data_IF_163783755032
#
_entry.id   IF_163783755032
#
_cell.length_a   1.000
_cell.length_b   1.000
_cell.length_c   1.000
_cell.angle_alpha   90.00
_cell.angle_beta   90.00
_cell.angle_gamma   90.00
#
_symmetry.space_group_name_H-M   'P 1'
#
loop_
_entity.id
_entity.type
_entity.pdbx_description
1 polymer ?
#
# COMPACT_ATOMS: atom_id res chain seq x y z
N UNK A 1 -1.43 -11.95 32.55
CA UNK A 1 -0.39 -12.52 31.48
C UNK A 1 -0.60 -13.80 30.97
N UNK A 2 -1.09 -12.94 29.96
CA UNK A 2 -1.62 -14.52 29.13
C UNK A 2 -0.61 -14.46 27.93
N UNK A 3 0.05 -15.32 27.63
CA UNK A 3 1.17 -15.73 26.28
C UNK A 3 1.01 -15.66 25.40
N UNK A 4 1.32 -15.40 24.47
CA UNK A 4 0.90 -15.12 22.84
C UNK A 4 1.38 -16.82 22.69
N UNK A 5 0.54 -17.52 22.33
CA UNK A 5 0.97 -18.92 21.83
C UNK A 5 1.55 -18.96 20.00
N UNK A 6 2.41 -18.41 19.80
CA UNK A 6 3.70 -18.74 18.68
C UNK A 6 3.30 -19.82 18.70
N UNK A 7 2.72 -20.38 17.34
CA UNK A 7 3.12 -21.69 16.51
C UNK A 7 4.10 -21.83 15.49
N UNK A 8 5.58 -22.07 16.36
CA UNK A 8 6.48 -22.20 15.38
C UNK A 8 6.55 -23.07 14.07
N UNK A 9 6.42 -22.08 12.90
CA UNK A 9 6.32 -23.04 11.55
C UNK A 9 7.44 -22.82 11.16
N UNK A 10 8.74 -23.49 11.48
CA UNK A 10 10.13 -22.99 10.81
C UNK A 10 10.30 -22.92 9.14
N UNK A 11 10.00 -21.82 8.81
CA UNK A 11 10.28 -21.62 7.04
C UNK A 11 11.61 -20.59 7.20
N UNK A 12 12.64 -20.56 7.28
CA UNK A 12 14.24 -19.47 7.27
C UNK A 12 13.58 -18.91 6.11
N UNK A 13 14.25 -17.73 6.16
CA UNK A 13 14.29 -17.05 5.09
C UNK A 13 14.48 -17.15 3.78
N UNK A 14 13.42 -16.71 2.85
CA UNK A 14 12.98 -17.66 1.50
C UNK A 14 13.51 -16.70 0.69
N UNK A 15 14.10 -15.59 0.64
CA UNK A 15 14.47 -15.00 -0.36
C UNK A 15 15.55 -13.41 0.08
N UNK A 16 16.20 -13.10 -1.13
CA UNK A 16 17.61 -12.01 -0.56
C UNK A 16 16.37 -10.84 -0.80
N UNK A 17 14.72 -10.42 -0.75
CA UNK A 17 14.46 -9.95 -0.62
C UNK A 17 14.41 -8.81 0.38
N UNK A 18 14.33 -6.99 0.11
CA UNK A 18 14.34 -6.43 0.79
C UNK A 18 13.08 -5.81 2.02
N UNK A 19 12.18 -6.26 1.85
CA UNK A 19 10.72 -6.33 2.12
C UNK A 19 10.40 -7.78 1.86
N UNK A 20 10.02 -9.03 2.86
CA UNK A 20 9.11 -10.08 2.30
C UNK A 20 7.87 -10.07 3.08
N UNK A 21 6.46 -10.52 2.58
CA UNK A 21 5.84 -11.03 3.60
C UNK A 21 5.36 -11.74 3.35
N UNK A 22 5.11 -12.88 4.22
CA UNK A 22 4.31 -14.41 3.78
C UNK A 22 3.58 -14.72 4.65
N UNK A 23 2.90 -15.08 3.81
CA UNK A 23 2.07 -15.95 4.54
C UNK A 23 1.03 -15.02 5.64
N UNK A 24 0.66 -13.64 5.41
CA UNK A 24 0.04 -12.90 6.31
C UNK A 24 -1.40 -13.09 7.10
N UNK A 25 -1.65 -13.45 7.93
CA UNK A 25 -2.83 -13.23 8.34
C UNK A 25 -3.02 -12.28 9.73
N UNK A 26 -4.50 -11.23 9.46
CA UNK A 26 -4.32 -10.20 10.62
C UNK A 26 -6.26 -10.21 10.31
N UNK A 27 -6.12 -10.52 11.80
CA UNK A 27 -7.82 -10.54 12.41
C UNK A 27 -8.03 -9.63 13.50
N UNK A 28 -8.99 -8.89 13.76
CA UNK A 28 -9.80 -8.11 14.58
C UNK A 28 -10.59 -8.73 15.38
N UNK A 29 -10.74 -8.92 16.95
CA UNK A 29 -11.93 -9.13 17.56
C UNK A 29 -12.69 -7.84 17.50
N UNK A 30 -14.14 -8.58 17.34
CA UNK A 30 -15.20 -7.82 17.65
C UNK A 30 -16.53 -8.14 18.29
N UNK A 31 -17.10 -7.11 18.93
CA UNK A 31 -18.24 -7.74 19.47
C UNK A 31 -19.22 -8.71 18.59
N UNK A 32 -19.50 -8.51 17.41
CA UNK A 32 -19.96 -9.80 16.21
C UNK A 32 -19.23 -10.98 15.51
N UNK A 33 -17.83 -11.04 16.03
CA UNK A 33 -16.96 -12.12 15.94
C UNK A 33 -15.66 -11.73 15.27
N UNK A 34 -14.78 -12.55 14.67
CA UNK A 34 -13.42 -12.02 14.10
C UNK A 34 -13.59 -11.50 12.66
N UNK A 35 -12.96 -10.34 12.27
CA UNK A 35 -12.50 -9.80 11.16
C UNK A 35 -11.86 -9.90 10.61
N UNK A 36 -11.16 -10.81 9.29
CA UNK A 36 -10.23 -11.45 8.90
C UNK A 36 -9.37 -10.65 7.58
N UNK A 37 -9.53 -9.54 8.11
CA UNK A 37 -9.07 -8.16 7.58
C UNK A 37 -7.78 -8.53 6.30
N UNK A 38 -6.73 -9.17 6.60
CA UNK A 38 -5.82 -10.15 6.12
C UNK A 38 -5.80 -11.16 6.28
N UNK A 39 -5.72 -12.58 5.32
CA UNK A 39 -5.71 -13.64 4.91
C UNK A 39 -4.83 -14.48 4.08
N UNK A 40 -4.01 -14.85 4.48
CA UNK A 40 -2.71 -15.25 3.70
C UNK A 40 -2.41 -14.95 2.46
N UNK A 41 -1.92 -13.25 3.13
CA UNK A 41 -1.27 -12.50 1.62
C UNK A 41 0.42 -12.81 1.74
N UNK A 42 0.79 -12.72 0.66
CA UNK A 42 2.49 -12.83 0.43
C UNK A 42 2.89 -12.15 -0.72
N UNK A 43 3.91 -11.27 -0.57
CA UNK A 43 4.36 -10.06 -1.33
C UNK A 43 6.30 -10.10 -0.88
N UNK A 44 6.55 -9.29 -1.81
CA UNK A 44 7.88 -9.14 -2.01
C UNK A 44 8.39 -7.68 -2.36
N UNK A 45 9.34 -6.35 -1.74
CA UNK A 45 9.54 -5.48 -2.50
C UNK A 45 10.69 -5.70 -2.58
N UNK A 46 11.35 -5.39 -3.46
CA UNK A 46 12.53 -4.48 -3.86
C UNK A 46 13.41 -3.99 -3.69
N UNK A 47 14.78 -3.33 -3.26
CA UNK A 47 15.12 -2.47 -2.75
C UNK A 47 15.04 -1.55 -4.49
N UNK A 48 14.89 -0.34 -3.51
CA UNK A 48 15.17 0.86 -4.65
C UNK A 48 13.77 0.49 -5.62
N UNK A 49 12.82 -0.11 -5.33
CA UNK A 49 11.73 -0.30 -6.74
C UNK A 49 10.53 0.18 -5.97
N UNK A 50 9.32 0.93 -6.77
CA UNK A 50 7.99 0.88 -5.61
C UNK A 50 7.20 -0.62 -6.02
N UNK A 51 5.91 -0.61 -5.47
CA UNK A 51 5.03 -1.99 -5.28
C UNK A 51 3.82 -1.08 -4.93
N UNK A 52 3.41 -0.81 -6.09
CA UNK A 52 1.69 -0.52 -6.22
C UNK A 52 1.07 -1.00 -5.11
N UNK A 53 -0.27 -1.14 -4.07
CA UNK A 53 -0.87 -1.70 -4.17
C UNK A 53 -2.46 -1.37 -4.16
N UNK A 54 -3.22 -1.63 -4.88
CA UNK A 54 -4.29 -1.75 -5.38
C UNK A 54 -5.71 -2.43 -5.06
N UNK A 55 -6.75 -1.83 -4.74
CA UNK A 55 -8.20 -2.46 -4.53
C UNK A 55 -8.98 -0.89 -3.85
N UNK A 56 -10.46 -1.90 -3.78
CA UNK A 56 -11.37 -1.34 -3.28
C UNK A 56 -11.52 -1.10 -2.00
N UNK A 57 -12.35 -0.06 -1.05
CA UNK A 57 -12.01 -0.01 0.15
C UNK A 57 -12.79 -1.14 1.22
N UNK A 58 -11.65 -1.19 2.69
CA UNK A 58 -12.18 -2.81 2.47
C UNK A 58 -11.15 -3.67 2.19
N UNK A 59 -10.01 -3.36 1.32
CA UNK A 59 -9.81 -5.18 0.91
C UNK A 59 -8.10 -5.22 1.52
N UNK A 60 -7.84 -4.65 2.72
CA UNK A 60 -7.06 -4.97 3.88
C UNK A 60 -5.82 -4.08 3.58
N UNK A 61 -5.55 -2.99 2.53
CA UNK A 61 -4.34 -2.48 1.99
C UNK A 61 -3.48 -2.02 3.72
N UNK A 62 -4.51 -0.77 3.95
CA UNK A 62 -4.20 0.04 5.09
C UNK A 62 -3.72 -0.99 6.35
N UNK A 63 -4.90 -2.24 6.75
CA UNK A 63 -4.68 -2.90 7.72
C UNK A 63 -3.07 -3.62 7.29
N UNK A 64 -2.65 -4.15 6.16
CA UNK A 64 -0.90 -4.86 5.96
C UNK A 64 -0.12 -3.42 6.24
N UNK A 65 0.21 -2.44 5.99
CA UNK A 65 0.44 -1.63 6.19
C UNK A 65 0.81 -1.08 7.61
N UNK A 66 0.00 -0.77 8.47
CA UNK A 66 -0.09 -0.49 9.54
C UNK A 66 0.17 -1.67 10.40
N UNK A 67 0.51 -3.38 9.62
CA UNK A 67 1.24 -4.33 10.39
C UNK A 67 2.45 -3.94 10.47
N UNK A 68 3.40 -3.85 8.96
CA UNK A 68 4.41 -3.55 8.59
C UNK A 68 5.13 -2.64 9.57
N UNK A 69 4.15 -2.03 10.24
CA UNK A 69 5.05 -0.91 10.78
C UNK A 69 4.54 -1.49 12.35
N UNK A 70 3.83 -2.31 12.53
CA UNK A 70 3.88 -3.17 13.99
C UNK A 70 2.80 -2.03 14.90
N UNK A 71 1.88 -1.08 13.96
CA UNK A 71 0.49 -0.11 14.81
C UNK A 71 -0.44 -0.57 15.45
N UNK A 72 -0.66 -2.22 15.21
CA UNK A 72 -1.93 -2.68 15.72
C UNK A 72 -1.76 -3.16 17.22
N UNK A 73 -2.65 -3.00 17.94
CA UNK A 73 -3.01 -3.22 19.42
C UNK A 73 -2.78 -4.80 19.28
N UNK A 74 -2.06 -5.26 20.58
CA UNK A 74 -1.83 -6.45 20.62
C UNK A 74 -3.10 -7.06 21.30
N UNK A 75 -3.46 -6.32 21.99
CA UNK A 75 -4.80 -6.44 22.34
C UNK A 75 -6.14 -6.84 21.53
N UNK A 76 -5.91 -6.26 20.45
CA UNK A 76 -7.37 -6.20 19.66
C UNK A 76 -7.27 -7.22 18.38
N UNK A 77 -5.59 -7.17 17.58
CA UNK A 77 -5.39 -7.99 16.69
C UNK A 77 -4.31 -9.13 16.73
N UNK A 78 -4.95 -9.91 16.12
CA UNK A 78 -4.13 -11.45 16.06
C UNK A 78 -3.29 -11.28 14.85
N UNK A 79 -2.20 -11.74 14.85
CA UNK A 79 -1.51 -11.66 13.47
C UNK A 79 -0.66 -13.00 13.79
N UNK A 80 -0.38 -13.57 12.69
CA UNK A 80 0.24 -14.94 11.76
C UNK A 80 0.81 -14.76 10.62
N UNK A 81 1.84 -14.90 10.40
CA UNK A 81 2.85 -15.66 9.55
C UNK A 81 4.27 -14.25 9.36
N UNK A 82 5.07 -14.36 8.38
CA UNK A 82 5.77 -13.52 8.52
C UNK A 82 5.93 -11.94 7.85
N UNK A 83 6.95 -11.49 8.26
CA UNK A 83 7.33 -9.94 7.56
C UNK A 83 8.62 -10.10 7.80
N UNK A 84 9.33 -9.75 7.45
CA UNK A 84 11.23 -9.86 6.94
C UNK A 84 10.95 -8.47 6.47
N UNK A 85 12.18 -7.09 7.03
CA UNK A 85 12.54 -5.76 6.43
C UNK A 85 14.22 -6.20 6.41
N UNK A 86 14.85 -6.36 5.36
CA UNK A 86 16.11 -6.71 5.33
C UNK A 86 16.38 -8.02 6.25
N UNK A 87 17.21 -8.23 7.53
CA UNK A 87 17.42 -8.79 8.26
C UNK A 87 16.30 -9.20 9.26
N UNK A 88 15.60 -8.38 9.62
CA UNK A 88 14.81 -8.58 10.89
C UNK A 88 13.35 -8.65 10.63
N UNK A 89 13.04 -9.74 11.72
CA UNK A 89 11.37 -9.94 11.50
C UNK A 89 10.99 -9.28 12.25
N UNK A 90 9.46 -9.11 11.43
CA UNK A 90 8.93 -8.02 12.82
C UNK A 90 7.57 -8.46 13.28
N UNK A 91 6.85 -9.32 12.78
CA UNK A 91 6.09 -9.81 13.45
C UNK A 91 6.62 -10.08 14.56
N UNK A 92 5.84 -10.39 16.42
CA UNK A 92 6.66 -10.53 17.49
C UNK A 92 7.59 -9.49 17.75
N UNK A 93 8.39 -8.81 16.48
CA UNK A 93 9.56 -7.81 17.27
C UNK A 93 9.06 -6.99 18.37
N UNK A 94 9.85 -7.01 19.39
CA UNK A 94 9.74 -6.02 20.83
C UNK A 94 9.30 -4.56 20.10
N UNK A 95 8.49 -4.36 21.18
CA UNK A 95 7.73 -2.75 20.67
C UNK A 95 9.30 -1.69 20.75
N UNK A 96 10.33 -1.81 21.69
CA UNK A 96 11.55 -0.84 21.14
C UNK A 96 12.18 -1.08 19.92
N UNK A 97 12.57 -2.46 19.64
CA UNK A 97 12.70 -2.89 18.02
C UNK A 97 12.21 -2.15 17.01
N UNK A 98 10.39 -2.33 17.26
CA UNK A 98 10.19 -1.12 15.97
C UNK A 98 9.91 0.02 16.39
N UNK A 99 10.05 0.60 17.16
CA UNK A 99 10.05 2.28 17.45
C UNK A 99 11.34 2.33 17.04
N UNK A 100 12.70 2.14 17.03
CA UNK A 100 13.90 2.12 16.57
C UNK A 100 13.99 2.31 14.69
N UNK A 101 12.91 1.33 14.48
CA UNK A 101 12.49 1.06 12.78
C UNK A 101 11.75 2.42 12.04
N UNK A 102 10.80 2.86 12.69
CA UNK A 102 9.53 3.60 12.45
C UNK A 102 10.31 4.93 12.56
N UNK A 103 9.91 5.63 11.45
CA UNK A 103 10.48 7.08 11.50
C UNK A 103 11.97 7.43 10.95
N UNK A 104 12.94 6.54 11.15
CA UNK A 104 14.42 5.38 11.00
C UNK A 104 14.54 5.45 9.65
N UNK A 105 14.09 4.15 9.69
CA UNK A 105 13.92 2.88 8.60
C UNK A 105 13.18 2.61 7.50
N UNK A 106 11.93 2.63 8.50
CA UNK A 106 10.30 2.48 7.74
C UNK A 106 9.93 3.89 8.05
N UNK A 107 9.24 4.62 7.24
CA UNK A 107 8.46 6.03 7.44
C UNK A 107 7.38 5.85 6.32
N UNK A 108 6.20 6.46 7.33
CA UNK A 108 5.05 6.56 6.41
C UNK A 108 4.53 7.82 6.11
N UNK A 109 3.80 8.09 4.74
CA UNK A 109 2.94 9.19 4.75
C UNK A 109 1.50 8.84 4.79
N UNK A 110 1.02 9.52 5.46
CA UNK A 110 -0.29 9.52 5.83
C UNK A 110 -1.32 10.02 4.38
N UNK A 111 -2.61 9.32 4.66
CA UNK A 111 -4.03 9.97 3.71
C UNK A 111 -3.95 11.47 3.62
N UNK A 112 -4.24 11.74 5.07
CA UNK A 112 -4.79 13.29 5.29
C UNK A 112 -3.15 14.17 6.07
N UNK A 113 -3.19 15.08 5.78
CA UNK A 113 -1.87 15.78 6.87
C UNK A 113 -2.41 16.04 7.90
N UNK A 114 -3.76 16.72 7.78
CA UNK A 114 -3.97 17.34 8.53
C UNK A 114 -4.07 16.64 10.39
N UNK A 115 -4.33 15.22 9.68
CA UNK A 115 -4.21 14.62 11.16
C UNK A 115 -2.94 13.54 11.36
N UNK A 116 -1.85 13.85 10.18
CA UNK A 116 -0.15 14.03 11.12
C UNK A 116 0.11 15.52 11.39
N UNK A 117 -0.42 15.84 11.42
CA UNK A 117 0.75 17.48 11.85
C UNK A 117 -0.34 17.95 12.71
N UNK A 118 0.75 18.24 13.90
CA UNK A 118 0.12 19.14 14.88
C UNK A 118 -0.06 20.43 14.53
N UNK A 119 -1.63 20.87 14.77
CA UNK A 119 -1.90 22.16 14.57
C UNK A 119 -1.10 23.66 15.67
N UNK A 120 -0.32 22.85 16.77
CA UNK A 120 0.24 23.53 18.23
C UNK A 120 1.70 23.70 17.83
N UNK A 121 2.33 23.19 17.18
CA UNK A 121 3.42 23.04 16.74
C UNK A 121 4.33 23.91 15.50
N UNK A 122 5.46 24.28 15.15
CA UNK A 122 5.78 24.71 13.72
C UNK A 122 6.02 23.48 12.54
N UNK A 123 6.16 23.91 12.03
CA UNK A 123 6.46 22.75 10.85
C UNK A 123 7.58 22.15 11.14
N UNK A 124 8.97 23.00 11.24
CA UNK A 124 10.58 22.91 11.54
C UNK A 124 10.69 21.91 13.00
N UNK A 125 9.70 22.15 13.62
CA UNK A 125 9.65 21.68 15.21
C UNK A 125 9.21 20.18 14.76
N UNK A 126 7.99 19.82 14.77
CA UNK A 126 7.79 18.65 13.92
C UNK A 126 8.60 17.81 13.40
N UNK A 127 9.41 17.99 12.37
CA UNK A 127 10.25 17.48 11.09
C UNK A 127 11.58 17.48 12.33
N UNK A 128 12.01 18.35 12.99
CA UNK A 128 13.45 18.53 13.82
C UNK A 128 13.12 17.59 14.84
N UNK A 129 11.79 17.23 15.25
CA UNK A 129 11.56 16.27 16.88
C UNK A 129 11.99 14.72 16.31
N UNK A 130 11.80 14.20 14.83
CA UNK A 130 12.04 13.40 14.26
C UNK A 130 13.04 13.01 14.27
N UNK A 131 13.97 14.00 13.67
CA UNK A 131 15.70 13.72 13.38
C UNK A 131 16.51 13.93 14.49
N UNK A 132 15.66 14.63 15.91
CA UNK A 132 16.67 14.84 16.88
C UNK A 132 16.47 13.43 17.72
N UNK A 133 15.25 12.77 17.95
CA UNK A 133 14.80 11.21 18.14
C UNK A 133 15.74 9.77 18.01
N UNK A 134 15.76 10.06 16.52
CA UNK A 134 16.41 8.91 15.91
C UNK A 134 17.77 9.50 15.56
N UNK A 135 18.61 10.41 15.27
CA UNK A 135 19.83 10.82 14.82
C UNK A 135 20.72 11.42 16.13
N UNK A 136 19.69 11.75 17.56
CA UNK A 136 20.32 12.52 18.54
C UNK A 136 21.18 13.52 18.32
N UNK A 137 20.52 14.01 17.07
CA UNK A 137 21.34 15.49 16.74
C UNK A 137 20.53 16.71 17.73
N UNK A 138 21.45 17.69 17.61
CA UNK A 138 21.06 19.49 18.11
C UNK A 138 20.06 19.80 17.91
N UNK A 139 19.34 21.00 18.31
CA UNK A 139 18.54 21.71 18.11
C UNK A 139 18.74 22.41 16.72
N UNK A 140 20.00 22.88 17.04
CA UNK A 140 20.54 23.44 15.45
C UNK A 140 20.55 22.67 14.58
N UNK A 141 21.02 21.45 14.26
CA UNK A 141 21.51 21.10 13.47
C UNK A 141 20.18 20.03 12.74
N UNK A 142 18.61 19.69 13.91
CA UNK A 142 17.94 19.53 13.49
C UNK A 142 16.56 20.77 12.77
N UNK A 143 17.29 21.81 13.60
CA UNK A 143 16.22 22.76 12.32
C UNK A 143 17.28 23.00 10.89
N UNK A 144 18.53 22.57 11.13
CA UNK A 144 19.12 23.11 9.61
C UNK A 144 18.56 21.79 8.59
N UNK A 145 18.16 20.80 9.23
CA UNK A 145 17.98 19.46 8.46
C UNK A 145 16.55 19.88 8.35
N UNK A 146 15.58 20.52 8.72
CA UNK A 146 14.27 20.46 8.41
C UNK A 146 14.20 21.30 7.34
N UNK A 147 15.09 22.91 7.24
CA UNK A 147 15.18 23.86 6.12
C UNK A 147 15.59 22.83 4.94
N UNK A 148 16.64 21.92 5.12
CA UNK A 148 16.85 21.50 3.96
C UNK A 148 15.72 20.58 3.43
N UNK A 149 15.02 19.51 4.05
CA UNK A 149 13.82 18.71 3.91
C UNK A 149 13.11 19.45 3.39
N UNK A 150 12.72 20.90 3.96
CA UNK A 150 11.68 21.80 3.07
C UNK A 150 11.71 22.47 1.84
N UNK A 151 13.19 22.74 1.24
CA UNK A 151 13.47 23.03 0.43
C UNK A 151 13.61 21.84 -0.84
N UNK A 152 13.62 20.44 -0.74
CA UNK A 152 14.20 19.42 -1.24
C UNK A 152 12.59 18.95 -2.04
N UNK A 153 11.40 19.62 -1.15
CA UNK A 153 10.06 19.17 -1.19
C UNK A 153 9.33 19.84 -1.70
N UNK A 154 10.40 21.54 -2.07
CA UNK A 154 9.85 22.54 -2.95
C UNK A 154 8.91 23.58 -2.16
N UNK A 155 8.94 23.61 -0.79
CA UNK A 155 8.76 24.64 -0.25
C UNK A 155 9.52 25.80 -0.29
N UNK A 156 8.56 27.08 -1.03
CA UNK A 156 9.18 28.26 -1.16
C UNK A 156 9.81 28.95 0.54
N UNK A 157 10.81 29.65 0.23
CA UNK A 157 11.15 30.41 1.50
C UNK A 157 11.87 29.60 3.13
N UNK A 158 12.05 28.28 2.30
CA UNK A 158 11.86 27.35 3.26
C UNK A 158 12.56 27.64 4.90
N UNK A 159 13.82 28.39 4.48
CA UNK A 159 14.14 29.21 5.76
C UNK A 159 13.52 30.34 6.77
N UNK A 160 12.79 30.65 6.43
CA UNK A 160 11.01 31.30 6.83
C UNK A 160 10.10 30.46 7.76
N UNK A 161 9.79 29.79 6.37
CA UNK A 161 8.55 29.24 6.58
C UNK A 161 8.93 27.83 7.41
N UNK A 162 10.03 27.50 7.83
CA UNK A 162 10.34 26.44 8.82
C UNK A 162 9.50 26.64 10.54
N UNK A 163 9.34 28.11 10.26
CA UNK A 163 8.66 28.75 11.89
C UNK A 163 7.38 28.55 12.09
N UNK A 164 6.76 28.59 10.63
CA UNK A 164 5.44 28.61 10.42
C UNK A 164 4.70 27.46 10.87
N UNK A 165 3.21 27.41 11.05
CA UNK A 165 2.41 26.62 11.30
C UNK A 165 1.49 25.71 10.47
N UNK A 166 0.91 24.75 10.49
CA UNK A 166 0.50 23.98 9.50
C UNK A 166 -0.62 24.70 8.63
N UNK A 167 -1.38 25.42 9.29
CA UNK A 167 -2.40 26.16 9.10
C UNK A 167 -2.11 27.23 8.18
N UNK A 168 -0.85 27.67 7.72
CA UNK A 168 -0.36 28.73 7.26
C UNK A 168 -0.13 28.28 5.67
N UNK A 169 -0.29 26.94 5.53
CA UNK A 169 0.41 26.08 4.73
C UNK A 169 -0.95 26.04 3.70
N UNK A 170 -1.25 26.20 2.35
CA UNK A 170 -2.29 25.31 1.39
C UNK A 170 -2.18 23.35 1.69
N UNK A 171 -3.18 22.82 1.17
CA UNK A 171 -3.32 21.66 1.19
C UNK A 171 -2.37 20.78 0.64
N UNK A 172 -1.68 21.20 -0.64
CA UNK A 172 -0.46 20.26 -1.39
C UNK A 172 0.87 20.74 -0.16
N UNK A 173 0.44 22.50 -0.04
CA UNK A 173 1.79 22.53 0.88
C UNK A 173 2.32 21.88 2.33
N UNK A 174 0.82 21.31 2.82
CA UNK A 174 0.83 20.39 3.37
C UNK A 174 1.24 19.00 3.60
N UNK A 175 0.63 18.46 2.62
CA UNK A 175 1.20 17.27 1.98
C UNK A 175 2.78 17.18 1.95
N UNK A 176 3.49 18.02 1.22
CA UNK A 176 4.97 18.30 1.38
C UNK A 176 5.53 18.52 2.30
N UNK A 177 5.10 19.01 3.54
CA UNK A 177 5.50 19.14 5.00
C UNK A 177 5.30 17.87 5.46
N UNK A 178 4.33 17.21 5.16
CA UNK A 178 4.67 15.53 5.94
C UNK A 178 5.17 15.03 5.10
N UNK A 179 5.59 14.82 3.75
CA UNK A 179 6.37 14.13 3.08
C UNK A 179 8.07 14.44 3.60
N UNK A 180 8.14 15.96 3.35
CA UNK A 180 9.47 16.14 4.54
C UNK A 180 9.90 15.43 5.44
N UNK A 181 8.86 15.65 6.34
CA UNK A 181 8.88 14.68 8.06
C UNK A 181 9.13 13.23 7.81
N UNK A 182 8.28 13.12 6.92
CA UNK A 182 8.73 11.25 6.43
C UNK A 182 10.11 10.93 5.92
N UNK A 183 10.61 11.82 5.35
CA UNK A 183 11.95 11.55 4.87
C UNK A 183 12.87 12.01 5.29
N UNK A 184 12.84 12.99 6.29
CA UNK A 184 13.89 13.69 7.44
C UNK A 184 15.16 13.01 7.72
N UNK A 185 15.21 11.46 7.85
CA UNK A 185 15.92 10.18 8.45
C UNK A 185 16.63 9.60 7.44
N UNK A 186 16.47 9.63 6.18
CA UNK A 186 16.42 8.75 4.91
C UNK A 186 15.98 7.26 5.06
N UNK A 187 14.81 7.57 5.46
CA UNK A 187 14.67 6.05 5.48
C UNK A 187 14.97 5.35 4.13
N UNK A 188 14.84 3.67 4.09
CA UNK A 188 15.33 3.02 3.49
C UNK A 188 13.60 2.32 2.49
N UNK A 189 13.07 2.27 3.51
CA UNK A 189 11.46 2.10 3.13
C UNK A 189 10.54 3.36 3.18
N UNK A 190 9.54 3.96 2.18
CA UNK A 190 8.00 4.64 2.63
C UNK A 190 7.32 3.72 2.27
N UNK A 191 6.27 4.12 2.92
CA UNK A 191 4.89 3.27 2.98
C UNK A 191 4.12 4.52 2.91
N UNK A 192 3.18 4.90 1.47
CA UNK A 192 2.76 6.50 0.89
C UNK A 192 1.28 5.56 1.04
N UNK A 193 0.38 6.07 1.96
CA UNK A 193 -1.06 5.47 2.28
C UNK A 193 -2.10 6.57 1.55
N UNK A 194 -2.25 6.40 0.08
CA UNK A 194 -3.14 7.44 -0.49
C UNK A 194 -2.53 8.54 -0.55
N UNK A 195 -1.61 8.83 -0.85
CA UNK A 195 -0.71 10.57 -0.33
C UNK A 195 -0.96 11.49 -1.67
N UNK A 196 -2.03 11.18 -2.23
CA UNK A 196 -2.87 12.34 -3.09
C UNK A 196 -4.19 12.77 -3.35
N UNK A 197 -4.99 11.73 -2.05
CA UNK A 197 -6.11 12.39 -2.15
C UNK A 197 -6.50 13.04 -1.54
N UNK A 198 -7.44 14.02 -1.83
CA UNK A 198 -8.23 15.07 -2.38
C UNK A 198 -7.18 16.29 -2.30
N UNK A 199 -6.48 15.58 -3.07
CA UNK A 199 -5.48 16.83 -4.19
C UNK A 199 -6.12 16.96 -5.46
N UNK A 200 -5.90 17.83 -6.06
CA UNK A 200 -6.52 18.49 -7.32
C UNK A 200 -5.14 17.89 -8.48
N UNK A 201 -6.07 17.26 -9.68
CA UNK A 201 -5.00 16.33 -10.65
C UNK A 201 -3.64 17.01 -10.76
N UNK A 202 -3.37 18.45 -10.56
CA UNK A 202 -2.10 19.09 -11.20
C UNK A 202 -1.23 18.82 -9.83
N UNK A 203 -1.51 19.17 -8.73
CA UNK A 203 -1.09 19.05 -7.27
C UNK A 203 -0.58 17.43 -7.04
N UNK A 204 -1.70 16.32 -7.33
CA UNK A 204 -1.12 14.67 -7.37
C UNK A 204 0.00 14.69 -8.28
N UNK A 205 -0.39 15.23 -9.57
CA UNK A 205 1.41 15.35 -10.81
C UNK A 205 2.41 15.16 -9.85
N UNK A 206 2.66 16.71 -8.98
CA UNK A 206 3.56 17.25 -8.60
C UNK A 206 3.74 16.42 -7.38
N UNK A 207 2.85 15.86 -6.51
CA UNK A 207 3.61 15.42 -5.53
C UNK A 207 3.94 13.93 -6.20
N UNK A 208 3.96 13.08 -6.85
CA UNK A 208 4.12 11.86 -7.47
C UNK A 208 5.50 12.13 -8.09
N UNK A 209 5.31 12.93 -8.81
CA UNK A 209 6.99 13.12 -9.58
C UNK A 209 8.02 13.75 -8.27
N UNK A 210 7.49 14.63 -7.48
CA UNK A 210 8.23 14.30 -6.45
C UNK A 210 8.70 13.34 -5.57
N UNK A 211 7.83 12.28 -5.10
CA UNK A 211 8.39 10.71 -4.49
C UNK A 211 9.25 10.17 -5.34
N UNK A 212 8.78 10.47 -7.15
CA UNK A 212 9.83 9.31 -7.80
C UNK A 212 11.65 10.36 -7.84
N UNK A 213 11.42 11.58 -7.71
CA UNK A 213 12.81 12.44 -7.56
C UNK A 213 13.66 12.34 -6.54
N UNK A 214 12.33 12.01 -5.22
CA UNK A 214 13.17 11.76 -4.00
C UNK A 214 13.36 10.35 -3.81
N UNK A 215 13.02 9.27 -4.55
CA UNK A 215 13.54 7.84 -4.61
C UNK A 215 14.73 7.67 -5.43
N UNK A 216 14.78 8.25 -6.19
CA UNK A 216 15.73 8.29 -6.89
C UNK A 216 17.23 8.56 -6.46
N UNK A 217 17.32 10.01 -5.88
CA UNK A 217 17.85 10.59 -5.56
C UNK A 217 18.86 10.05 -4.00
N UNK A 218 17.26 9.39 -3.22
CA UNK A 218 18.00 8.83 -2.37
C UNK A 218 17.97 7.01 -1.90
N UNK A 219 17.21 6.61 -2.79
CA UNK A 219 17.82 4.76 -3.34
C UNK A 219 16.51 4.19 -2.19
N UNK A 220 15.54 4.93 -2.25
CA UNK A 220 14.70 4.81 -1.16
C UNK A 220 13.51 3.55 -1.61
N UNK A 221 12.88 2.64 -1.18
CA UNK A 221 11.72 1.42 -2.04
C UNK A 221 10.91 2.37 -0.90
N UNK A 222 9.73 1.88 -2.03
CA UNK A 222 8.08 2.48 -1.95
C UNK A 222 7.43 1.73 -1.91
N UNK A 223 6.10 1.27 -1.18
CA UNK A 223 5.16 0.67 -1.07
C UNK A 223 3.62 2.15 -1.23
N UNK A 224 3.53 2.09 -2.54
CA UNK A 224 2.48 3.51 -2.67
C UNK A 224 0.85 2.42 -2.77
N UNK A 225 0.20 2.77 -1.60
CA UNK A 225 -1.33 2.50 -1.46
C UNK A 225 -2.24 3.66 -2.53
N UNK A 226 -3.01 2.63 -3.21
CA UNK A 226 -3.94 3.92 -3.96
C UNK A 226 -4.82 3.24 -4.26
N UNK A 227 -6.26 3.48 -4.67
CA UNK A 227 -7.42 2.79 -5.66
C UNK A 227 -7.50 3.56 -6.81
N UNK A 228 -6.16 4.15 -7.49
CA UNK A 228 -6.13 5.06 -9.05
C UNK A 228 -4.92 4.16 -9.33
N UNK A 229 -5.51 3.27 -10.59
CA UNK A 229 -4.63 2.63 -11.80
C UNK A 229 -4.21 3.73 -12.78
N UNK A 230 -4.03 4.84 -12.71
CA UNK A 230 -3.07 5.91 -13.84
C UNK A 230 -1.95 6.11 -12.74
N UNK A 231 -2.52 6.29 -11.57
CA UNK A 231 -1.29 6.67 -10.57
C UNK A 231 -0.28 5.56 -10.30
N UNK A 232 -0.64 4.56 -10.37
CA UNK A 232 -0.03 3.10 -10.17
C UNK A 232 1.11 2.94 -11.85
N UNK A 233 0.10 3.49 -12.78
CA UNK A 233 0.87 2.76 -13.96
C UNK A 233 2.02 4.02 -13.83
N UNK A 234 1.77 5.19 -13.66
CA UNK A 234 3.47 6.03 -13.69
C UNK A 234 4.27 6.24 -12.61
N UNK A 235 4.01 5.44 -11.33
CA UNK A 235 5.16 5.43 -10.83
C UNK A 235 5.28 3.84 -10.35
N UNK A 236 4.79 2.80 -10.00
CA UNK A 236 4.94 1.60 -9.64
C UNK A 236 5.81 0.97 -10.94
N UNK A 237 6.67 0.06 -9.77
CA UNK A 237 7.41 -1.22 -11.21
C UNK A 237 6.75 -2.52 -10.49
N UNK A 238 6.20 -2.92 -9.28
CA UNK A 238 5.72 -3.75 -10.11
C UNK A 238 4.01 -3.78 -8.77
N UNK A 239 2.63 -4.48 -9.12
CA UNK A 239 1.44 -4.47 -8.70
C UNK A 239 0.89 -5.26 -8.13
N UNK A 240 0.33 -5.14 -6.94
CA UNK A 240 -0.19 -5.98 -5.64
C UNK A 240 -2.22 -5.81 -6.22
N UNK A 241 -2.88 -6.72 -6.77
CA UNK A 241 -4.26 -5.94 -6.61
C UNK A 241 -4.93 -7.11 -5.16
N UNK A 242 -5.38 -6.41 -4.52
CA UNK A 242 -5.98 -6.88 -3.34
C UNK A 242 -7.45 -7.02 -3.14
N UNK A 243 -7.92 -8.29 -3.10
CA UNK A 243 -9.22 -7.94 -2.81
C UNK A 243 -9.89 -9.18 -1.63
N UNK A 244 -11.03 -8.22 -0.60
CA UNK A 244 -11.34 -9.03 0.44
C UNK A 244 -10.15 -9.57 1.12
N UNK A 245 -9.10 -9.23 1.29
CA UNK A 245 -8.01 -9.17 2.50
C UNK A 245 -7.05 -10.45 1.75
N UNK A 246 -6.97 -10.07 0.78
CA UNK A 246 -6.31 -11.76 -0.15
C UNK A 246 -5.43 -10.82 -1.47
N UNK A 247 -4.93 -11.26 -1.59
CA UNK A 247 -4.17 -11.03 -3.46
C UNK A 247 -4.77 -11.62 -4.40
N UNK A 248 -5.11 -10.88 -5.05
CA UNK A 248 -5.81 -11.48 -6.67
C UNK A 248 -5.55 -11.41 -7.82
N UNK A 249 -4.14 -10.72 -7.60
CA UNK A 249 -3.15 -10.76 -9.09
C UNK A 249 -1.78 -9.73 -8.86
N UNK A 250 -1.01 -10.44 -8.93
CA UNK A 250 0.37 -9.46 -8.99
C UNK A 250 1.06 -9.70 -10.05
N UNK A 251 2.23 -9.03 -10.04
CA UNK A 251 2.78 -8.73 -11.72
C UNK A 251 3.73 -7.51 -11.57
N UNK A 252 4.43 -6.95 -12.77
CA UNK A 252 4.95 -6.24 -13.32
C UNK A 252 3.90 -5.11 -13.58
N UNK A 253 3.94 -3.24 -13.33
CA UNK A 253 2.87 -2.94 -14.36
C UNK A 253 2.74 -3.26 -15.48
N UNK A 254 3.21 -3.02 -16.37
CA UNK A 254 3.29 -3.94 -17.47
C UNK A 254 2.45 -5.00 -17.88
N UNK A 255 2.69 -6.11 -17.36
CA UNK A 255 1.93 -7.48 -17.08
C UNK A 255 -0.04 -7.35 -16.41
N UNK A 256 -0.11 -6.72 -15.45
CA UNK A 256 -1.20 -6.38 -14.41
C UNK A 256 -1.85 -5.52 -15.14
N UNK A 257 -1.60 -3.93 -15.86
CA UNK A 257 -2.40 -3.38 -16.38
C UNK A 257 -2.47 -3.58 -17.86
N UNK A 258 -1.61 -4.15 -18.72
CA UNK A 258 -1.28 -4.33 -19.96
C UNK A 258 -2.34 -5.68 -20.43
N UNK A 259 -2.18 -6.85 -19.80
CA UNK A 259 -2.53 -8.22 -20.14
C UNK A 259 -3.05 -8.95 -18.56
N UNK A 260 -4.46 -8.40 -18.02
CA UNK A 260 -4.56 -8.61 -16.65
C UNK A 260 -5.08 -10.16 -16.66
N UNK A 261 -5.37 -10.67 -15.78
CA UNK A 261 -5.60 -12.11 -15.50
C UNK A 261 -7.08 -12.55 -14.45
N UNK A 262 -7.11 -11.77 -13.79
CA UNK A 262 -8.17 -11.71 -12.75
C UNK A 262 -9.40 -11.00 -12.89
N UNK A 263 -10.30 -11.38 -13.08
CA UNK A 263 -11.98 -10.69 -13.88
C UNK A 263 -11.88 -9.39 -12.59
N UNK A 264 -11.68 -9.26 -11.47
CA UNK A 264 -11.47 -8.03 -10.22
C UNK A 264 -10.68 -6.93 -11.36
N UNK A 265 -9.46 -7.47 -11.83
CA UNK A 265 -8.16 -6.76 -12.20
C UNK A 265 -9.04 -5.64 -13.48
N UNK A 266 -9.64 -6.88 -14.20
CA UNK A 266 -10.49 -6.61 -15.33
C UNK A 266 -11.78 -5.36 -15.19
N UNK A 267 -12.40 -5.62 -13.70
CA UNK A 267 -13.55 -4.42 -13.29
C UNK A 267 -12.80 -2.97 -12.89
N UNK A 268 -11.96 -3.22 -12.32
CA UNK A 268 -10.88 -1.96 -11.88
C UNK A 268 -10.91 -1.36 -13.07
N UNK A 269 -9.73 -1.82 -14.18
CA UNK A 269 -9.42 -1.51 -15.37
C UNK A 269 -10.68 -1.05 -16.39
N UNK A 270 -11.69 -1.36 -15.99
CA UNK A 270 -13.30 -0.90 -17.02
C UNK A 270 -13.86 0.16 -15.98
N UNK A 271 -13.55 0.53 -15.13
CA UNK A 271 -13.88 1.25 -14.32
C UNK A 271 -13.19 2.82 -14.37
N UNK A 272 -11.81 3.08 -14.78
CA UNK A 272 -10.97 3.68 -14.94
C UNK A 272 -11.67 4.50 -16.21
N UNK A 273 -11.34 6.19 -16.40
CA UNK A 273 -11.59 6.72 -17.14
C UNK A 273 -10.19 6.32 -18.21
N UNK A 274 -10.39 6.43 -19.89
CA UNK A 274 -9.13 6.27 -20.60
C UNK A 274 -8.77 7.61 -21.32
N UNK A 275 -7.90 8.13 -21.06
CA UNK A 275 -7.59 9.56 -22.61
C UNK A 275 -7.75 8.86 -23.62
N UNK A 276 -8.20 9.82 -24.48
CA UNK A 276 -9.27 9.22 -25.91
C UNK A 276 -9.91 8.54 -26.20
N UNK A 277 -10.38 7.72 -24.85
CA UNK A 277 -12.89 7.17 -24.98
C UNK A 277 -13.28 8.29 -25.25
N UNK A 278 -13.83 7.80 -26.50
CA UNK A 278 -15.42 8.95 -26.63
C UNK A 278 -15.91 9.37 -25.54
N UNK A 279 -16.71 10.39 -25.27
CA UNK A 279 -17.55 10.52 -23.76
C UNK A 279 -19.04 9.55 -23.23
N UNK A 280 -19.18 9.45 -24.62
CA UNK A 280 -20.51 8.50 -24.65
C UNK A 280 -20.25 7.00 -23.98
N UNK A 281 -19.10 6.34 -24.06
CA UNK A 281 -18.94 5.10 -24.01
C UNK A 281 -19.05 5.41 -22.29
N UNK A 282 -20.24 4.29 -21.34
CA UNK A 282 -20.36 4.10 -19.80
C UNK A 282 -19.73 3.82 -19.56
N UNK A 283 -18.67 4.22 -18.48
CA UNK A 283 -17.65 3.58 -17.35
C UNK A 283 -18.52 2.52 -16.67
N UNK A 284 -18.04 0.86 -16.71
CA UNK A 284 -18.44 -0.72 -16.16
C UNK A 284 -18.04 -0.28 -15.14
N UNK A 285 -18.41 0.20 -13.72
CA UNK A 285 -18.19 -0.24 -12.73
C UNK A 285 -18.63 -1.98 -12.18
N UNK A 286 -17.22 -2.56 -10.94
CA UNK A 286 -17.26 -3.09 -10.69
C UNK A 286 -18.81 -3.49 -9.86
N UNK A 287 -19.48 -4.96 -10.48
CA UNK A 287 -21.09 -4.76 -9.91
C UNK A 287 -20.74 -5.40 -8.53
N UNK A 288 -22.40 -4.85 -7.76
CA UNK A 288 -22.18 -5.31 -6.58
C UNK A 288 -21.17 -4.47 -5.20
N UNK A 289 -21.55 -4.79 -4.00
CA UNK A 289 -20.23 -4.17 -3.15
C UNK A 289 -19.34 -5.26 -2.17
N UNK A 290 -18.14 -4.99 -2.13
CA UNK A 290 -17.61 -6.12 -1.57
C UNK A 290 -17.98 -6.67 -0.50
N UNK A 291 -17.62 -7.90 -0.32
CA UNK A 291 -18.07 -8.76 0.57
C UNK A 291 -17.72 -8.18 2.39
N UNK A 292 -18.34 -8.49 3.40
CA UNK A 292 -18.05 -8.24 4.67
C UNK A 292 -16.87 -9.57 4.70
N UNK A 293 -15.89 -8.88 5.70
CA UNK A 293 -14.75 -9.78 6.22
C UNK A 293 -14.89 -10.16 7.41
N UNK A 294 -16.33 -9.85 8.24
CA UNK A 294 -16.52 -10.74 9.18
C UNK A 294 -17.59 -12.38 8.50
N UNK A 295 -17.91 -12.33 7.51
CA UNK A 295 -18.46 -13.62 6.69
C UNK A 295 -17.87 -13.42 5.71
N UNK A 296 -16.53 -13.25 5.19
CA UNK A 296 -16.21 -13.85 3.51
C UNK A 296 -16.49 -14.73 2.90
N UNK A 297 -17.05 -14.98 1.44
CA UNK A 297 -17.83 -15.47 0.85
C UNK A 297 -16.71 -16.83 0.66
N UNK A 298 -17.44 -18.01 0.86
CA UNK A 298 -16.42 -19.24 0.28
C UNK A 298 -15.81 -19.34 -0.80
N UNK A 299 -14.59 -20.28 -0.72
CA UNK A 299 -14.18 -20.45 -2.34
C UNK A 299 -13.09 -19.37 -2.64
N UNK A 300 -13.50 -18.84 -4.00
CA UNK A 300 -12.61 -17.07 -4.06
C UNK A 300 -13.63 -16.40 -3.67
N UNK A 301 -13.00 -15.26 -3.17
CA UNK A 301 -13.35 -14.36 -2.45
C UNK A 301 -14.53 -13.45 -3.67
N UNK A 302 -14.01 -13.72 -4.71
CA UNK A 302 -14.67 -12.53 -6.04
C UNK A 302 -15.93 -13.08 -6.43
N UNK A 303 -16.28 -14.36 -6.59
CA UNK A 303 -17.30 -15.55 -7.37
C UNK A 303 -18.49 -14.95 -6.88
N UNK A 304 -18.67 -13.92 -5.80
CA UNK A 304 -20.49 -13.29 -6.28
C UNK A 304 -20.56 -12.41 -7.05
N UNK A 305 -19.28 -11.65 -7.24
CA UNK A 305 -19.40 -10.63 -8.23
C UNK A 305 -18.50 -11.00 -9.65
N UNK A 306 -18.15 -12.07 -9.72
CA UNK A 306 -17.86 -12.69 -10.95
C UNK A 306 -18.63 -13.17 -12.12
N UNK A 307 -18.85 -12.43 -13.30
CA UNK A 307 -19.44 -12.86 -14.38
C UNK A 307 -18.94 -14.10 -15.49
N UNK A 308 -18.03 -14.39 -14.57
CA UNK A 308 -17.49 -15.66 -15.25
C UNK A 308 -17.42 -16.98 -14.63
N UNK A 309 -17.57 -16.27 -13.56
CA UNK A 309 -17.88 -18.07 -12.37
C UNK A 309 -18.21 -19.25 -12.98
N UNK A 310 -19.08 -19.28 -13.67
CA UNK A 310 -19.98 -20.68 -14.51
C UNK A 310 -18.62 -20.88 -15.77
N UNK A 311 -17.52 -20.62 -15.72
CA UNK A 311 -16.92 -20.79 -17.42
C UNK A 311 -15.82 -21.74 -16.55
N UNK A 312 -15.60 -22.17 -15.47
CA UNK A 312 -14.70 -23.30 -15.10
C UNK A 312 -15.35 -24.09 -13.68
N UNK A 313 -16.96 -24.32 -14.29
CA UNK A 313 -17.23 -25.25 -13.63
C UNK A 313 -18.09 -24.83 -12.58
N UNK A 314 -19.81 -25.67 -12.15
CA UNK A 314 -20.35 -25.34 -11.69
C UNK A 314 -20.09 -25.02 -9.96
N UNK A 315 -19.85 -25.42 -9.73
CA UNK A 315 -19.35 -24.86 -8.13
C UNK A 315 -17.85 -24.25 -7.11
N UNK A 316 -17.05 -24.99 -8.59
CA UNK A 316 -15.42 -24.46 -8.16
C UNK A 316 -15.52 -23.11 -7.56
N UNK A 317 -15.68 -21.88 -8.49
CA UNK A 317 -15.62 -20.93 -7.63
C UNK A 317 -16.14 -20.35 -6.00
N UNK A 318 -17.04 -21.35 -5.88
CA UNK A 318 -17.70 -21.22 -4.58
C UNK A 318 -17.17 -22.21 -3.48
N UNK A 319 -16.63 -23.06 -4.08
CA UNK A 319 -16.13 -24.32 -2.96
C UNK A 319 -14.52 -24.64 -2.70
N UNK A 320 -14.00 -23.98 -3.66
CA UNK A 320 -12.42 -24.02 -3.55
C UNK A 320 -11.80 -22.53 -3.40
N UNK A 321 -10.71 -22.29 -2.59
CA UNK A 321 -10.13 -21.01 -2.40
C UNK A 321 -9.24 -21.04 -3.72
N UNK A 322 -9.31 -20.04 -5.05
CA UNK A 322 -7.85 -20.22 -5.22
C UNK A 322 -6.67 -19.50 -5.19
N UNK A 323 -5.49 -20.51 -4.86
CA UNK A 323 -4.34 -19.56 -4.82
C UNK A 323 -3.54 -18.91 -5.80
N UNK A 324 -2.57 -17.86 -5.44
CA UNK A 324 -2.09 -16.96 -6.23
C UNK A 324 -0.93 -18.06 -6.39
N UNK A 325 -0.63 -18.01 -7.99
CA UNK A 325 0.01 -18.74 -8.18
C UNK A 325 1.57 -18.86 -7.80
N UNK A 326 2.32 -19.43 -7.45
CA UNK A 326 3.77 -19.41 -6.41
C UNK A 326 5.20 -18.90 -7.25
N UNK A 327 4.85 -19.36 -8.97
CA UNK A 327 5.40 -18.26 -9.61
C UNK A 327 6.25 -16.86 -9.28
N UNK A 328 7.53 -17.33 -9.79
CA UNK A 328 7.68 -15.38 -10.07
C UNK A 328 6.87 -14.79 -11.36
N UNK A 329 7.01 -13.81 -11.22
CA UNK A 329 6.16 -13.23 -12.34
C UNK A 329 5.15 -12.80 -12.50
N UNK A 330 4.23 -12.65 -13.38
CA UNK A 330 2.85 -12.37 -13.66
C UNK A 330 2.12 -13.88 -12.68
N UNK A 331 1.35 -13.70 -11.30
CA UNK A 331 0.28 -14.46 -10.77
C UNK A 331 -1.09 -13.70 -10.75
N UNK A 332 -1.97 -14.66 -10.54
CA UNK A 332 -3.25 -15.05 -10.43
C UNK A 332 -4.31 -15.74 -9.53
N UNK A 333 -5.12 -14.80 -9.31
CA UNK A 333 -5.75 -16.08 -8.15
C UNK A 333 -7.31 -16.41 -8.96
N UNK A 334 -7.57 -17.43 -9.70
CA UNK A 334 -8.14 -17.76 -10.55
C UNK A 334 -7.78 -18.90 -11.25
N UNK A 335 -9.17 -19.34 -11.41
CA UNK A 335 -9.43 -20.65 -11.53
C UNK A 335 -9.23 -21.13 -13.49
N UNK A 336 -9.88 -19.72 -14.55
CA UNK A 336 -9.91 -19.69 -15.78
C UNK A 336 -8.81 -19.99 -16.31
N UNK A 337 -8.29 -20.33 -17.52
CA UNK A 337 -7.47 -20.93 -18.12
C UNK A 337 -6.40 -19.54 -18.93
N UNK A 338 -5.46 -19.69 -19.02
CA UNK A 338 -4.23 -18.15 -19.83
C UNK A 338 -5.27 -17.92 -20.78
N UNK A 339 -5.57 -19.00 -21.59
CA UNK A 339 -6.75 -18.76 -22.93
C UNK A 339 -7.76 -17.82 -22.61
N UNK A 340 -8.37 -18.25 -21.96
CA UNK A 340 -9.99 -17.50 -21.28
C UNK A 340 -9.84 -16.30 -21.30
N UNK A 341 -8.58 -16.07 -20.11
CA UNK A 341 -8.46 -14.83 -19.22
C UNK A 341 -7.96 -13.71 -20.80
N UNK A 342 -7.46 -14.37 -21.63
CA UNK A 342 -6.97 -13.39 -23.22
C UNK A 342 -7.94 -13.40 -23.71
N UNK A 343 -9.10 -14.42 -24.38
CA UNK A 343 -9.55 -14.24 -25.32
C UNK A 343 -10.76 -13.10 -24.43
N UNK A 344 -11.59 -13.11 -22.96
CA UNK A 344 -12.07 -12.44 -22.13
C UNK A 344 -11.77 -11.34 -22.23
N UNK A 345 -10.81 -10.80 -21.77
CA UNK A 345 -9.69 -9.31 -21.91
C UNK A 345 -9.87 -8.89 -23.09
N UNK A 346 -9.81 -9.61 -24.46
CA UNK A 346 -9.77 -9.25 -25.99
C UNK A 346 -10.79 -7.99 -26.10
N UNK A 347 -11.98 -9.31 -25.50
CA UNK A 347 -13.28 -9.03 -26.02
C UNK A 347 -14.11 -7.51 -24.70
N UNK A 348 -13.07 -7.73 -24.04
CA UNK A 348 -13.98 -6.55 -22.93
C UNK A 348 -12.98 -5.16 -23.99
N UNK A 349 -11.85 -5.17 -24.14
CA UNK A 349 -11.68 -4.52 -24.91
C UNK A 349 -11.87 -3.85 -25.91
N UNK A 350 -12.11 -4.86 -27.03
CA UNK A 350 -12.89 -4.66 -28.23
C UNK A 350 -14.56 -4.28 -28.10
N UNK A 351 -14.86 -4.05 -27.01
CA UNK A 351 -16.11 -3.71 -26.93
C UNK A 351 -16.19 -2.46 -26.33
N UNK A 352 -15.25 -1.74 -26.06
CA UNK A 352 -15.10 -0.51 -25.56
C UNK A 352 -14.63 0.62 -26.72
#
# INVERSE_FOLDING_TARGET
MTAVTITETGRGRRSDSFLSVQDLHVSFQTEDGAVKAVDGLSFEVEKGTTLGIVGESGSGKSVTNLTILGLHSSEQAEIRGEIWFEDQELVGASRGALERLRGNRIAMIFQDPLTALSPFHTVGRQIGEVYRKHKGASRREARDRAVEMLERVGIPNAKVRVDDYPHHFSGGMRQRVMIAMALVCDPALVIADEPTTALDVTVQAQILDLLKDLQDQMGTSIILITHDLGVVAQTAHNVLVMYAGRAAERGTVREVLGAPRHPYTWGLLSSAPRLGSSVDVPLKPVRGTPPSLLNPPSGCRFHPRCDYRNQVGPDLCSTELPELSPERGHGDACYLTLTQKQEIFTQLMEGR
#
